data_IF_327537837732
#
_entry.id   IF_327537837732
#
_cell.length_a   1.000
_cell.length_b   1.000
_cell.length_c   1.000
_cell.angle_alpha   90.00
_cell.angle_beta   90.00
_cell.angle_gamma   90.00
#
_symmetry.space_group_name_H-M   'P 1'
#
loop_
_entity.id
_entity.type
_entity.pdbx_description
1 polymer ?
#
# COMPACT_ATOMS: atom_id res chain seq x y z
N UNK A 1 -11.32 12.87 -14.97
CA UNK A 1 -11.44 11.14 -15.43
C UNK A 1 -10.25 11.51 -14.09
N UNK A 2 -10.12 10.35 -13.02
CA UNK A 2 -9.08 11.15 -11.87
C UNK A 2 -7.81 10.08 -12.19
N UNK A 3 -6.96 10.62 -12.25
CA UNK A 3 -5.63 10.30 -12.65
C UNK A 3 -5.37 8.71 -11.38
N UNK A 4 -5.30 7.40 -12.02
CA UNK A 4 -4.75 6.37 -10.85
C UNK A 4 -4.29 6.78 -9.42
N UNK A 5 -3.24 7.82 -10.04
CA UNK A 5 -2.25 8.06 -8.88
C UNK A 5 -2.81 8.47 -7.59
N UNK A 6 -4.22 9.01 -7.77
CA UNK A 6 -4.83 9.87 -6.88
C UNK A 6 -5.62 8.61 -5.99
N UNK A 7 -5.96 7.40 -6.81
CA UNK A 7 -6.11 6.16 -5.81
C UNK A 7 -5.49 5.59 -5.38
N UNK A 8 -4.55 5.39 -5.33
CA UNK A 8 -3.42 4.48 -4.78
C UNK A 8 -3.14 5.49 -3.39
N UNK A 9 -2.76 4.35 -2.45
CA UNK A 9 -1.93 4.72 -0.98
C UNK A 9 -1.16 3.66 -0.96
N UNK A 10 -0.32 4.03 0.21
CA UNK A 10 0.99 3.48 0.32
C UNK A 10 0.73 3.78 2.02
N UNK A 11 0.83 2.13 2.57
CA UNK A 11 1.90 2.11 4.18
C UNK A 11 3.09 1.13 4.20
N UNK A 12 4.12 1.96 4.90
CA UNK A 12 5.26 1.23 4.05
C UNK A 12 5.70 1.48 6.07
N UNK A 13 6.73 -0.03 6.43
CA UNK A 13 7.46 0.65 7.52
C UNK A 13 8.79 1.55 7.02
N UNK A 14 8.63 2.04 8.49
CA UNK A 14 10.09 3.37 8.62
C UNK A 14 11.50 2.59 7.84
N UNK A 15 11.88 1.25 8.08
CA UNK A 15 12.96 0.76 7.09
C UNK A 15 13.11 0.77 5.77
N UNK A 16 11.71 -0.02 4.98
CA UNK A 16 11.66 0.64 4.04
C UNK A 16 11.11 1.87 3.19
N UNK A 17 10.84 2.66 4.19
CA UNK A 17 10.55 3.74 3.88
C UNK A 17 11.46 5.04 2.99
N UNK A 18 13.18 4.39 3.58
CA UNK A 18 14.05 4.95 3.24
C UNK A 18 15.17 4.83 2.26
N UNK A 19 14.53 4.14 1.53
CA UNK A 19 14.30 3.65 0.09
C UNK A 19 13.52 3.29 -1.22
N UNK A 20 12.27 3.57 -0.21
CA UNK A 20 11.34 3.40 -1.12
C UNK A 20 10.58 4.74 -2.09
N UNK A 21 11.22 5.17 -2.78
CA UNK A 21 11.11 6.69 -3.41
C UNK A 21 9.85 6.24 -4.55
N UNK A 22 8.69 6.54 -3.87
CA UNK A 22 7.47 6.56 -4.47
C UNK A 22 6.68 8.06 -5.05
N UNK A 23 7.68 8.69 -5.70
CA UNK A 23 6.94 10.43 -5.84
C UNK A 23 5.73 10.49 -5.89
N UNK A 24 5.37 9.79 -7.22
CA UNK A 24 4.36 9.65 -8.09
C UNK A 24 2.84 9.75 -7.15
N UNK A 25 3.11 9.18 -6.01
CA UNK A 25 1.71 8.79 -5.10
C UNK A 25 1.66 9.47 -3.95
N UNK A 26 0.43 10.08 -3.83
CA UNK A 26 0.35 11.58 -3.21
C UNK A 26 -0.43 11.00 -1.48
N UNK A 27 -1.11 9.73 -1.43
CA UNK A 27 -1.38 9.29 -0.33
C UNK A 27 -0.14 7.96 0.51
N UNK A 28 0.61 8.75 0.94
CA UNK A 28 2.10 7.53 1.22
C UNK A 28 2.45 8.23 3.24
N UNK A 29 2.22 6.74 3.94
CA UNK A 29 1.79 6.85 5.32
C UNK A 29 3.15 5.89 6.06
N UNK A 30 4.22 6.50 6.39
CA UNK A 30 5.22 5.76 6.89
C UNK A 30 4.67 5.30 8.64
N UNK A 31 4.55 4.10 8.94
CA UNK A 31 4.34 3.61 10.47
C UNK A 31 5.34 2.76 11.09
N UNK A 32 5.64 2.72 12.38
CA UNK A 32 6.17 2.18 13.23
C UNK A 32 6.17 0.83 14.01
N UNK A 33 4.69 0.94 14.26
CA UNK A 33 3.76 -0.67 14.83
C UNK A 33 2.59 -0.58 14.33
N UNK A 34 1.97 -1.53 14.84
CA UNK A 34 0.85 -2.77 14.39
C UNK A 34 -0.34 -1.32 14.53
N UNK A 35 0.25 -1.12 15.93
CA UNK A 35 -1.63 0.18 15.93
C UNK A 35 -1.49 1.35 14.99
N UNK A 36 -0.41 2.10 14.58
CA UNK A 36 -0.08 3.17 13.42
C UNK A 36 -0.48 2.92 12.15
N UNK A 37 0.01 1.45 11.94
CA UNK A 37 -0.75 0.70 10.66
C UNK A 37 -1.99 0.86 10.78
N UNK A 38 -2.53 -0.15 11.70
CA UNK A 38 -4.03 -0.63 11.27
C UNK A 38 -4.88 0.88 11.97
N UNK A 39 -4.66 2.05 12.49
CA UNK A 39 -5.56 3.27 12.50
C UNK A 39 -5.37 3.77 11.26
N UNK A 40 -3.92 4.38 10.25
CA UNK A 40 -3.64 4.71 8.91
C UNK A 40 -4.31 3.50 7.89
N UNK A 41 -4.77 2.67 7.85
CA UNK A 41 -5.81 1.12 7.46
C UNK A 41 -7.19 1.83 7.57
N UNK A 42 -7.58 1.55 8.32
CA UNK A 42 -8.91 2.47 8.90
C UNK A 42 -9.45 3.49 8.68
N UNK A 43 -8.05 4.60 8.44
CA UNK A 43 -8.65 6.03 7.83
C UNK A 43 -8.64 5.83 6.33
N UNK A 44 -7.65 5.35 5.53
CA UNK A 44 -7.87 5.17 4.07
C UNK A 44 -8.99 4.23 3.86
N UNK A 45 -9.25 3.21 4.32
CA UNK A 45 -10.81 2.67 3.90
C UNK A 45 -12.05 3.48 4.22
N UNK A 46 -11.66 4.86 4.66
CA UNK A 46 -13.17 5.67 5.10
C UNK A 46 -13.49 6.36 3.28
N UNK A 47 -11.96 6.40 2.69
CA UNK A 47 -12.14 7.26 1.40
C UNK A 47 -12.40 6.57 0.11
N UNK A 48 -13.45 7.12 -0.20
CA UNK A 48 -14.43 5.73 -1.44
C UNK A 48 -13.24 6.43 -2.85
N UNK A 49 -12.62 7.09 -2.88
CA UNK A 49 -11.64 7.38 -4.27
C UNK A 49 -10.47 6.44 -4.35
N UNK A 50 -9.83 5.22 -2.73
CA UNK A 50 -8.83 4.52 -3.10
C UNK A 50 -9.02 3.27 -3.11
N UNK A 51 -8.82 2.44 -4.24
CA UNK A 51 -9.41 1.59 -5.03
C UNK A 51 -8.31 0.62 -4.89
N UNK A 52 -7.04 1.01 -4.09
CA UNK A 52 -5.42 0.12 -4.32
C UNK A 52 -4.74 0.46 -2.79
N UNK A 53 -4.26 0.05 -2.25
CA UNK A 53 -3.39 0.03 -0.92
C UNK A 53 -2.06 -0.79 -0.92
N UNK A 54 -1.42 -0.16 -0.98
CA UNK A 54 0.02 -0.59 -0.91
C UNK A 54 0.92 -0.48 0.11
N UNK A 55 1.00 -2.10 0.54
CA UNK A 55 1.42 -2.51 2.04
C UNK A 55 3.28 -2.80 1.87
N UNK A 56 3.93 -3.07 2.38
CA UNK A 56 5.07 -3.77 2.79
C UNK A 56 4.54 -4.96 3.62
N UNK A 57 5.66 -5.67 3.35
CA UNK A 57 5.52 -7.31 3.87
C UNK A 57 5.53 -7.15 5.65
N UNK A 58 6.06 -6.62 6.09
CA UNK A 58 6.32 -6.25 7.50
C UNK A 58 4.68 -5.68 8.01
N UNK A 59 4.13 -4.65 7.12
CA UNK A 59 3.00 -3.63 7.73
C UNK A 59 2.02 -4.61 7.39
N UNK A 60 2.08 -5.55 6.52
CA UNK A 60 0.99 -6.61 6.13
C UNK A 60 0.54 -7.61 7.55
N UNK A 61 1.86 -8.01 8.10
CA UNK A 61 1.77 -8.99 9.21
C UNK A 61 0.94 -7.94 9.86
N UNK A 62 1.21 -7.09 10.31
CA UNK A 62 0.73 -5.89 11.42
C UNK A 62 -0.85 -5.60 10.98
N UNK A 63 -0.85 -5.81 10.10
CA UNK A 63 -2.86 -5.02 9.66
C UNK A 63 -3.42 -6.89 9.51
N UNK A 64 -2.68 -7.38 9.12
CA UNK A 64 -3.86 -8.86 9.15
C UNK A 64 -4.45 -9.26 9.97
N UNK A 65 -5.15 -8.65 11.27
CA UNK A 65 -6.42 -9.31 11.65
C UNK A 65 -7.39 -7.92 11.56
N UNK A 66 -6.67 -6.44 11.10
CA UNK A 66 -7.72 -5.76 11.06
C UNK A 66 -8.91 -5.67 9.69
N UNK A 67 -7.48 -6.44 8.42
CA UNK A 67 -8.52 -6.33 7.45
C UNK A 67 -9.35 -7.63 7.35
N UNK A 68 -9.22 -8.80 8.33
CA UNK A 68 -10.14 -9.87 8.43
C UNK A 68 -11.34 -9.12 9.07
N UNK A 69 -11.11 -8.50 10.33
CA UNK A 69 -12.27 -7.60 10.61
C UNK A 69 -13.37 -7.09 9.82
N UNK A 70 -12.46 -5.83 8.79
CA UNK A 70 -12.87 -4.95 7.88
C UNK A 70 -13.74 -6.07 6.93
N UNK A 71 -13.16 -6.99 6.24
CA UNK A 71 -13.94 -7.92 4.98
C UNK A 71 -15.07 -8.44 5.57
N UNK A 72 -15.21 -8.78 6.87
CA UNK A 72 -16.40 -9.21 7.28
C UNK A 72 -17.73 -8.15 7.41
N UNK A 73 -17.52 -6.53 7.07
CA UNK A 73 -18.22 -5.18 7.52
C UNK A 73 -18.27 -4.77 5.71
N UNK A 74 -17.59 -5.75 4.46
CA UNK A 74 -18.14 -5.54 3.42
C UNK A 74 -17.44 -4.58 2.61
N UNK A 75 -15.97 -4.19 3.35
CA UNK A 75 -15.06 -2.85 2.47
C UNK A 75 -14.35 -3.47 2.15
N UNK A 76 -13.97 -3.33 0.77
CA UNK A 76 -13.35 -3.74 -0.26
C UNK A 76 -12.15 -3.20 -0.66
N UNK A 77 -10.73 -2.94 -0.43
CA UNK A 77 -9.67 -2.77 -1.08
C UNK A 77 -8.59 -3.45 -1.16
N UNK A 78 -8.06 -3.77 -2.58
CA UNK A 78 -7.06 -4.55 -2.86
C UNK A 78 -5.74 -4.26 -2.18
N UNK A 79 -5.35 -5.17 -1.13
CA UNK A 79 -3.94 -4.67 -0.65
C UNK A 79 -3.06 -5.84 -0.87
N UNK A 80 -2.22 -5.18 -1.69
CA UNK A 80 -0.62 -6.20 -2.02
C UNK A 80 0.22 -5.63 -1.23
N UNK A 81 1.15 -6.67 -1.15
CA UNK A 81 2.29 -7.28 -0.05
C UNK A 81 3.40 -6.44 -1.07
N UNK A 82 4.55 -6.14 -0.34
CA UNK A 82 5.79 -5.91 -1.57
C UNK A 82 7.09 -6.37 -0.55
N UNK A 83 8.16 -7.18 -0.86
CA UNK A 83 8.47 -8.04 -0.46
C UNK A 83 9.59 -7.11 -0.71
N UNK A 84 10.35 -7.51 0.84
CA UNK A 84 11.66 -6.69 1.02
C UNK A 84 12.51 -7.37 1.08
N UNK A 85 12.85 -8.50 0.59
CA UNK A 85 13.89 -9.32 0.69
C UNK A 85 14.93 -9.47 -1.00
N UNK A 86 16.06 -9.03 -0.21
CA UNK A 86 17.54 -8.91 -1.36
C UNK A 86 17.96 -7.26 -1.98
N UNK A 87 18.33 -6.71 -1.19
CA UNK A 87 19.31 -5.59 -1.19
C UNK A 87 18.87 -4.22 -2.35
N UNK A 88 19.31 -2.72 -2.01
CA UNK A 88 18.81 -1.78 -1.70
C UNK A 88 18.28 -1.24 -2.82
N UNK A 89 18.90 -1.79 -4.34
CA UNK A 89 18.58 -0.92 -5.35
C UNK A 89 17.72 -1.73 -6.11
N UNK A 90 18.21 -3.16 -5.69
CA UNK A 90 17.28 -3.73 -7.32
C UNK A 90 15.43 -4.00 -6.71
N UNK A 91 15.40 -4.17 -5.61
CA UNK A 91 13.93 -4.00 -4.84
C UNK A 91 13.23 -2.89 -5.09
N UNK A 92 13.71 -1.34 -5.10
CA UNK A 92 13.07 -0.84 -5.19
C UNK A 92 12.56 -0.25 -6.77
N UNK A 93 13.37 -0.87 -7.50
CA UNK A 93 12.95 -1.05 -8.78
C UNK A 93 11.87 -1.74 -9.18
N UNK A 94 11.93 -3.35 -9.04
CA UNK A 94 11.30 -4.19 -8.80
C UNK A 94 9.97 -4.11 -7.95
N UNK A 95 9.66 -3.02 -7.08
CA UNK A 95 8.81 -2.94 -6.25
C UNK A 95 7.86 -1.96 -7.14
N UNK A 96 8.60 -0.72 -7.76
CA UNK A 96 8.17 0.43 -8.46
C UNK A 96 7.45 -0.07 -9.87
N UNK A 97 7.89 -1.16 -10.53
CA UNK A 97 7.41 -2.50 -11.58
C UNK A 97 6.38 -2.79 -11.45
N UNK A 98 6.40 -3.40 -10.78
CA UNK A 98 4.94 -3.92 -10.12
C UNK A 98 3.72 -3.43 -9.88
N UNK A 99 4.51 -2.03 -8.85
CA UNK A 99 2.99 -0.72 -8.78
C UNK A 99 2.77 -0.62 -10.20
N UNK A 100 3.83 0.10 -10.80
CA UNK A 100 3.58 0.49 -12.35
C UNK A 100 2.55 -0.37 -13.10
N UNK A 101 2.93 -1.86 -13.16
CA UNK A 101 1.92 -2.63 -14.11
C UNK A 101 0.69 -3.26 -13.14
N UNK A 102 0.78 -3.22 -11.95
CA UNK A 102 -0.85 -3.09 -11.54
C UNK A 102 -1.28 -1.78 -11.64
N UNK A 103 -1.11 -0.56 -11.84
CA UNK A 103 -1.20 0.78 -12.36
C UNK A 103 -1.96 0.43 -14.02
N UNK A 104 -1.14 0.01 -14.74
CA UNK A 104 -1.33 -0.05 -15.83
C UNK A 104 -2.23 -1.44 -16.25
N UNK A 105 -2.60 -2.67 -15.25
CA UNK A 105 -3.84 -3.52 -15.93
C UNK A 105 -4.85 -2.69 -15.12
N UNK A 106 -5.30 -2.06 -14.04
CA UNK A 106 -6.47 -1.36 -13.71
C UNK A 106 -6.90 -0.07 -15.32
N UNK A 107 -5.79 0.52 -15.66
CA UNK A 107 -6.02 1.19 -16.62
C UNK A 107 -6.84 0.59 -17.96
N UNK A 108 -6.86 -0.48 -18.37
CA UNK A 108 -7.65 -1.77 -19.28
C UNK A 108 -8.42 -2.61 -19.15
N UNK A 109 -9.11 -1.86 -18.08
CA UNK A 109 -10.68 -2.09 -17.13
C UNK A 109 -11.27 -0.81 -17.81
#
# INVERSE_FOLDING_TARGET
MLSLENQVAVITDQQTAEYLKLEKIKEKHVVKNAVEAGKNLRSLLKNSYLSLILVTERVLEWIKPSIQELMKNGKQAVIVSLTGKKGPKEEANTLKELINKTIEEFKKK
#
